data_IF_729622166897
#
_entry.id   IF_729622166897
#
_cell.length_a   1.000
_cell.length_b   1.000
_cell.length_c   1.000
_cell.angle_alpha   90.00
_cell.angle_beta   90.00
_cell.angle_gamma   90.00
#
_symmetry.space_group_name_H-M   'P 1'
#
loop_
_entity.id
_entity.type
_entity.pdbx_description
1 polymer ?
#
# COMPACT_ATOMS: atom_id res chain seq x y z
N UNK A 1 -4.53 -21.21 2.83
CA UNK A 1 -6.26 -21.45 2.83
C UNK A 1 -6.76 -20.58 3.24
N UNK A 2 -6.36 -19.77 4.51
CA UNK A 2 -7.45 -18.95 5.22
C UNK A 2 -6.78 -17.21 5.30
N UNK A 3 -6.51 -16.83 3.74
CA UNK A 3 -6.01 -15.50 3.79
C UNK A 3 -7.24 -14.31 4.15
N UNK A 4 -8.57 -15.00 4.11
CA UNK A 4 -9.61 -13.92 5.13
C UNK A 4 -9.82 -14.16 6.09
N UNK A 5 -8.55 -14.72 6.83
CA UNK A 5 -8.35 -14.47 8.35
C UNK A 5 -7.19 -13.48 8.81
N UNK A 6 -6.61 -12.60 7.81
CA UNK A 6 -5.24 -11.89 8.29
C UNK A 6 -5.58 -10.72 8.70
N UNK A 7 -7.03 -10.38 9.04
CA UNK A 7 -7.70 -9.23 9.26
C UNK A 7 -8.27 -9.32 10.23
N UNK A 8 -8.52 -8.35 11.12
CA UNK A 8 -9.46 -8.01 12.47
C UNK A 8 -10.91 -7.89 11.82
N UNK A 9 -11.32 -7.53 10.67
CA UNK A 9 -12.35 -7.76 9.69
C UNK A 9 -13.04 -9.54 9.55
N UNK A 10 -11.65 -10.28 9.30
CA UNK A 10 -11.90 -11.23 8.81
C UNK A 10 -12.12 -12.18 10.12
N UNK A 11 -11.35 -12.53 11.15
CA UNK A 11 -11.42 -12.90 12.56
C UNK A 11 -12.90 -12.98 13.25
N UNK A 12 -13.06 -11.54 13.03
CA UNK A 12 -14.60 -11.05 13.37
C UNK A 12 -15.34 -11.59 13.04
N UNK A 13 -15.63 -11.63 11.69
CA UNK A 13 -16.39 -12.67 10.88
C UNK A 13 -16.73 -14.33 11.11
N UNK A 14 -14.98 -14.41 11.45
CA UNK A 14 -15.31 -16.21 12.41
C UNK A 14 -15.97 -16.28 12.83
N UNK A 15 -15.52 -15.52 14.13
CA UNK A 15 -16.18 -15.61 15.30
C UNK A 15 -17.96 -14.62 15.47
N UNK A 16 -18.17 -14.16 14.49
CA UNK A 16 -19.82 -14.12 14.54
C UNK A 16 -20.20 -15.56 14.00
N UNK A 17 -19.67 -16.19 12.84
CA UNK A 17 -20.72 -17.16 12.51
C UNK A 17 -20.25 -18.42 13.33
N UNK A 18 -19.37 -18.25 14.24
CA UNK A 18 -18.97 -19.26 15.17
C UNK A 18 -20.19 -19.33 16.54
N UNK A 19 -20.41 -18.06 16.92
CA UNK A 19 -21.21 -17.91 17.56
C UNK A 19 -22.58 -17.36 17.56
N UNK A 20 -22.97 -17.23 16.28
CA UNK A 20 -23.90 -16.96 15.47
C UNK A 20 -24.61 -15.73 16.02
N UNK A 21 -23.14 -14.85 16.32
CA UNK A 21 -23.45 -13.00 16.81
C UNK A 21 -23.29 -12.19 15.90
N UNK A 22 -23.68 -11.15 15.76
CA UNK A 22 -23.87 -9.84 15.08
C UNK A 22 -22.73 -9.53 14.77
N UNK A 23 -22.40 -9.09 13.61
CA UNK A 23 -20.62 -8.62 13.53
C UNK A 23 -20.80 -7.30 12.97
N UNK A 24 -20.64 -6.20 13.91
CA UNK A 24 -20.61 -4.78 13.41
C UNK A 24 -19.31 -4.48 12.90
N UNK A 25 -19.56 -3.90 11.46
CA UNK A 25 -18.23 -3.53 10.35
C UNK A 25 -18.23 -1.76 10.62
N UNK A 26 -16.69 -1.64 10.66
CA UNK A 26 -16.66 -0.06 10.73
C UNK A 26 -17.64 0.35 9.56
N UNK A 27 -18.04 1.65 9.70
CA UNK A 27 -18.93 2.53 8.67
C UNK A 27 -17.99 3.93 7.87
N UNK A 28 -17.59 2.95 6.70
CA UNK A 28 -16.40 3.88 6.36
C UNK A 28 -17.31 4.80 4.36
N UNK A 29 -17.32 6.01 5.05
CA UNK A 29 -17.63 7.09 4.18
C UNK A 29 -16.91 7.52 3.25
N UNK A 30 -17.53 7.67 1.69
CA UNK A 30 -16.84 8.12 0.89
C UNK A 30 -16.30 9.09 0.58
N UNK A 31 -14.62 9.37 1.02
CA UNK A 31 -13.69 11.03 0.80
C UNK A 31 -14.66 11.72 -0.59
N UNK A 32 -15.28 12.41 -0.77
CA UNK A 32 -15.84 13.39 -1.29
C UNK A 32 -14.50 14.32 -2.10
N UNK A 33 -13.81 14.42 -3.48
CA UNK A 33 -12.42 14.36 -4.02
C UNK A 33 -12.51 16.53 -4.04
N UNK A 34 -11.80 16.73 -3.51
CA UNK A 34 -11.65 18.71 -3.44
C UNK A 34 -10.61 19.22 -4.33
N UNK A 35 -10.06 18.50 -5.23
CA UNK A 35 -9.37 18.95 -6.30
C UNK A 35 -9.50 17.93 -7.62
N UNK A 36 -8.77 17.48 -9.02
CA UNK A 36 -9.06 17.11 -10.08
C UNK A 36 -7.95 16.52 -10.49
N UNK A 37 -6.85 16.78 -9.60
CA UNK A 37 -5.51 16.52 -9.65
C UNK A 37 -5.49 14.87 -9.55
N UNK A 38 -4.93 14.09 -10.85
CA UNK A 38 -4.92 12.75 -10.86
C UNK A 38 -3.16 12.17 -11.42
N UNK A 39 -3.04 11.13 -11.38
CA UNK A 39 -1.59 10.91 -11.95
C UNK A 39 -2.11 9.37 -13.11
N UNK A 40 -2.02 9.61 -14.18
CA UNK A 40 -1.95 8.46 -15.13
C UNK A 40 -1.37 6.93 -14.40
N UNK A 41 -1.94 6.24 -14.59
CA UNK A 41 -1.89 4.46 -14.03
C UNK A 41 -2.02 3.63 -15.46
N UNK A 42 -0.89 2.82 -15.83
CA UNK A 42 -1.00 1.91 -16.62
C UNK A 42 -0.81 0.22 -16.25
N UNK A 43 -1.82 -0.10 -16.37
CA UNK A 43 -1.48 -1.46 -15.71
C UNK A 43 -0.91 -2.54 -17.30
N UNK A 44 0.02 -2.50 -17.52
CA UNK A 44 0.57 -3.52 -18.15
C UNK A 44 0.63 -5.01 -18.24
N UNK A 45 0.87 -5.26 -17.08
CA UNK A 45 0.78 -6.55 -16.50
C UNK A 45 -0.70 -6.83 -16.03
N UNK A 46 -2.07 -7.16 -17.08
CA UNK A 46 -3.04 -7.05 -15.84
C UNK A 46 -3.63 -8.22 -16.05
N UNK A 47 -3.41 -9.84 -16.09
CA UNK A 47 -3.20 -10.67 -15.44
C UNK A 47 -2.52 -10.79 -13.58
N UNK A 48 -1.51 -9.90 -13.95
CA UNK A 48 -0.83 -10.15 -12.51
C UNK A 48 -1.37 -8.82 -11.78
N UNK A 49 -2.28 -8.42 -11.90
CA UNK A 49 -2.76 -6.81 -11.56
C UNK A 49 -3.81 -6.45 -11.86
N UNK A 50 -4.95 -7.20 -11.65
CA UNK A 50 -6.28 -7.29 -12.34
C UNK A 50 -6.78 -5.81 -11.78
N UNK A 51 -6.72 -5.17 -10.67
CA UNK A 51 -6.92 -3.86 -10.14
C UNK A 51 -6.21 -3.12 -9.42
N UNK A 52 -5.99 -2.14 -10.07
CA UNK A 52 -5.44 -1.35 -9.14
C UNK A 52 -6.09 0.33 -9.40
N UNK A 53 -5.61 0.77 -7.89
CA UNK A 53 -6.16 2.14 -7.82
C UNK A 53 -5.45 3.02 -6.73
N UNK A 54 -5.49 4.30 -7.52
CA UNK A 54 -4.49 5.10 -7.35
C UNK A 54 -5.15 6.55 -6.49
N UNK A 55 -4.33 7.54 -5.81
CA UNK A 55 -4.98 8.96 -5.06
C UNK A 55 -4.25 9.66 -4.86
N UNK A 56 -4.51 10.75 -5.43
CA UNK A 56 -3.29 12.22 -4.95
C UNK A 56 -4.47 12.71 -3.76
N UNK A 57 -3.36 12.98 -2.94
CA UNK A 57 -3.54 13.30 -1.58
C UNK A 57 -2.59 14.93 -1.35
N UNK A 58 -3.14 16.20 -1.13
CA UNK A 58 -1.94 17.10 -1.16
C UNK A 58 -2.19 18.00 -0.09
N UNK A 59 -0.68 18.62 0.25
CA UNK A 59 -0.28 19.31 1.52
C UNK A 59 -0.92 18.82 2.69
N UNK A 60 0.01 16.86 2.77
CA UNK A 60 0.15 16.58 4.34
C UNK A 60 0.87 17.03 4.99
N UNK A 61 0.61 17.00 6.10
CA UNK A 61 1.83 17.36 7.02
C UNK A 61 2.32 16.23 8.18
N UNK A 62 2.99 15.61 7.38
CA UNK A 62 3.18 14.02 8.07
C UNK A 62 4.64 14.75 9.81
N UNK A 63 4.65 15.89 9.95
CA UNK A 63 5.09 15.91 11.02
C UNK A 63 4.27 15.51 12.13
N UNK A 64 3.23 15.69 12.02
CA UNK A 64 2.23 15.42 13.08
C UNK A 64 2.15 14.05 13.34
N UNK A 65 2.03 13.38 14.41
CA UNK A 65 2.36 11.83 15.82
C UNK A 65 1.13 11.59 14.74
N UNK A 66 1.21 10.68 14.98
CA UNK A 66 -0.02 9.25 14.96
C UNK A 66 -0.44 9.32 16.29
N UNK A 67 -1.82 9.39 15.81
CA UNK A 67 -3.28 9.07 17.53
C UNK A 67 -2.96 8.00 18.53
N UNK A 68 -2.65 8.57 19.83
CA UNK A 68 -2.34 7.31 20.57
C UNK A 68 -3.07 5.82 19.84
N UNK A 69 -4.62 6.20 19.84
CA UNK A 69 -5.40 5.10 19.96
C UNK A 69 -5.15 4.21 18.53
N UNK A 70 -4.26 4.66 17.98
CA UNK A 70 -3.55 3.77 16.51
C UNK A 70 -2.27 3.16 16.95
N UNK A 71 -1.60 3.80 17.65
CA UNK A 71 -0.10 3.46 18.23
C UNK A 71 -0.73 2.36 19.14
N UNK A 72 -1.92 2.06 19.70
CA UNK A 72 -2.07 1.11 20.84
C UNK A 72 -2.47 0.26 19.83
N UNK A 73 -3.50 0.41 18.72
CA UNK A 73 -3.61 -1.44 18.00
C UNK A 73 -2.69 -1.86 17.18
N UNK A 74 -1.42 -1.21 16.75
CA UNK A 74 -0.64 -1.33 15.73
C UNK A 74 0.17 -1.97 16.48
N UNK A 75 0.77 -1.54 18.14
CA UNK A 75 1.43 -2.33 18.82
C UNK A 75 0.98 -3.61 19.49
N UNK A 76 -0.67 -3.94 19.67
CA UNK A 76 -0.95 -4.92 19.99
C UNK A 76 -1.28 -5.95 19.14
N UNK A 77 -0.69 -5.70 17.83
CA UNK A 77 -0.40 -6.60 17.02
C UNK A 77 1.04 -6.89 16.44
N UNK A 78 1.59 -6.49 17.18
CA UNK A 78 3.24 -6.61 16.94
C UNK A 78 3.70 -6.20 15.61
N UNK A 79 3.13 -4.65 15.13
CA UNK A 79 3.39 -3.72 14.67
C UNK A 79 3.93 -2.40 15.35
N UNK A 80 5.32 -1.92 15.32
CA UNK A 80 5.68 -0.79 15.87
C UNK A 80 5.19 0.45 14.69
N UNK A 81 5.11 1.56 15.24
CA UNK A 81 4.79 2.57 14.72
C UNK A 81 5.80 3.36 14.24
N UNK A 82 5.73 3.76 13.07
CA UNK A 82 7.10 4.36 12.32
C UNK A 82 6.75 6.04 12.40
N UNK A 83 5.54 6.49 11.66
CA UNK A 83 5.71 7.92 11.15
C UNK A 83 3.90 7.66 10.68
N UNK A 84 3.25 8.73 10.32
CA UNK A 84 1.70 8.59 10.08
C UNK A 84 1.06 7.77 8.74
N UNK A 85 2.20 8.14 7.85
CA UNK A 85 1.53 7.34 6.87
C UNK A 85 1.71 5.78 6.26
N UNK A 86 2.69 5.52 7.40
CA UNK A 86 2.92 3.96 7.13
C UNK A 86 2.40 3.51 8.21
N UNK A 87 1.96 4.26 9.43
CA UNK A 87 1.20 3.71 10.73
C UNK A 87 -0.45 3.71 10.18
N UNK A 88 -0.71 4.44 8.92
CA UNK A 88 -2.11 4.46 8.46
C UNK A 88 -2.15 3.62 7.72
N UNK A 89 -1.43 2.96 6.61
CA UNK A 89 -1.46 2.01 5.37
C UNK A 89 -1.21 0.66 6.37
N UNK A 90 -0.49 0.48 7.69
CA UNK A 90 -0.32 -0.61 8.07
C UNK A 90 -1.74 -1.11 9.18
N UNK A 91 -1.98 0.62 9.40
CA UNK A 91 -3.36 -0.22 10.41
C UNK A 91 -4.81 -0.50 9.22
N UNK A 92 -4.67 -0.22 7.98
CA UNK A 92 -6.21 -0.39 7.71
C UNK A 92 -5.63 -1.70 6.94
N UNK A 93 -4.37 -2.46 6.49
CA UNK A 93 -4.05 -3.65 6.50
C UNK A 93 -4.42 -4.64 7.70
N UNK A 94 -4.19 -4.06 8.89
CA UNK A 94 -4.41 -5.37 9.89
C UNK A 94 -6.60 -5.01 10.31
N UNK A 95 -7.04 -3.87 9.82
CA UNK A 95 -7.88 -3.61 10.09
C UNK A 95 -8.97 -4.50 9.36
N UNK A 96 -8.78 -4.41 7.79
CA UNK A 96 -9.39 -4.51 7.04
C UNK A 96 -8.89 -5.79 6.19
N UNK A 97 -7.22 -6.25 6.16
CA UNK A 97 -6.58 -7.27 5.46
C UNK A 97 -6.21 -6.76 4.04
N UNK A 98 -6.17 -5.87 3.69
CA UNK A 98 -5.79 -4.74 2.63
C UNK A 98 -4.83 -4.03 2.47
N UNK A 99 -3.06 -4.72 1.98
CA UNK A 99 -2.07 -3.75 2.17
C UNK A 99 -1.97 -2.64 1.46
N UNK A 100 -1.78 -1.58 1.41
CA UNK A 100 -1.53 -0.53 0.89
C UNK A 100 0.05 0.32 0.59
N UNK A 101 0.26 0.84 0.14
CA UNK A 101 1.18 1.95 -0.15
C UNK A 101 1.02 3.36 -0.43
N UNK A 102 2.31 4.23 0.16
CA UNK A 102 2.24 5.48 -0.54
C UNK A 102 3.41 5.73 -0.69
N UNK A 103 3.31 6.33 -1.92
CA UNK A 103 4.62 6.93 -2.63
C UNK A 103 4.77 8.54 -2.37
N UNK A 104 5.66 9.50 -2.36
CA UNK A 104 6.30 10.48 -2.18
C UNK A 104 5.59 10.88 -3.56
N UNK A 105 4.49 11.56 -3.94
CA UNK A 105 4.17 12.19 -5.27
C UNK A 105 4.98 12.98 -6.04
N UNK A 106 6.41 13.47 -5.00
CA UNK A 106 7.22 14.22 -6.18
C UNK A 106 8.19 13.30 -6.72
N UNK A 107 8.46 11.95 -6.52
CA UNK A 107 9.08 11.22 -7.06
C UNK A 107 8.81 10.63 -8.05
N UNK A 108 7.64 10.67 -8.19
CA UNK A 108 6.83 9.87 -9.13
C UNK A 108 6.94 10.70 -10.59
N UNK A 109 7.74 10.01 -11.52
CA UNK A 109 8.35 10.31 -13.19
C UNK A 109 7.23 10.53 -14.16
N UNK A 110 6.02 11.22 -14.25
CA UNK A 110 4.91 10.93 -15.54
C UNK A 110 3.49 10.54 -14.92
N UNK A 111 3.98 9.07 -14.29
CA UNK A 111 2.85 8.28 -13.90
C UNK A 111 3.04 7.37 -13.57
N UNK A 112 2.16 6.12 -13.16
CA UNK A 112 2.77 4.80 -12.51
C UNK A 112 2.59 3.79 -13.92
N UNK A 113 3.36 2.99 -13.56
CA UNK A 113 3.17 1.38 -14.65
C UNK A 113 3.44 0.57 -13.85
N UNK A 114 2.33 -0.65 -13.92
CA UNK A 114 2.33 -1.70 -13.11
C UNK A 114 2.89 -2.70 -14.27
N UNK A 115 3.64 -3.52 -14.22
CA UNK A 115 4.57 -4.32 -14.75
C UNK A 115 5.19 -5.33 -14.51
N UNK A 116 5.66 -6.45 -15.42
CA UNK A 116 6.80 -7.15 -15.31
C UNK A 116 7.87 -6.32 -15.18
N UNK A 117 9.30 -6.81 -14.65
CA UNK A 117 10.77 -6.08 -14.46
C UNK A 117 11.31 -6.54 -15.64
N UNK A 118 12.02 -5.92 -15.70
CA UNK A 118 13.35 -6.37 -16.50
C UNK A 118 14.04 -7.21 -16.24
N UNK A 119 14.52 -8.40 -17.06
CA UNK A 119 15.61 -9.32 -16.81
C UNK A 119 16.98 -8.34 -15.92
N UNK A 120 17.29 -8.60 -14.71
CA UNK A 120 18.51 -7.80 -14.15
C UNK A 120 18.47 -6.69 -13.43
N UNK A 121 17.01 -6.17 -13.89
CA UNK A 121 16.31 -4.47 -13.47
C UNK A 121 16.89 -4.63 -11.61
N UNK A 122 17.66 -3.21 -11.58
CA UNK A 122 18.03 -3.15 -10.20
C UNK A 122 16.97 -2.45 -9.21
N UNK A 123 16.77 -2.48 -8.30
CA UNK A 123 16.19 -1.70 -7.45
C UNK A 123 17.07 -1.55 -5.80
N UNK A 124 16.76 -0.55 -5.30
CA UNK A 124 16.95 -0.22 -3.95
C UNK A 124 15.88 -0.73 -2.92
N UNK A 125 15.89 -1.43 -1.65
CA UNK A 125 14.91 -1.39 -1.32
C UNK A 125 14.82 -0.14 -0.29
N UNK A 126 13.74 -0.11 0.98
CA UNK A 126 13.52 0.40 1.80
C UNK A 126 14.33 0.22 2.98
N UNK A 127 15.08 -0.97 2.99
CA UNK A 127 15.64 -1.61 4.04
C UNK A 127 17.36 -1.57 3.99
N UNK A 128 17.62 -0.81 2.51
CA UNK A 128 19.05 -0.46 2.13
C UNK A 128 19.45 -1.19 0.59
N UNK A 129 18.75 -2.86 0.79
CA UNK A 129 18.96 -3.69 0.58
C UNK A 129 19.18 -3.46 -1.31
N UNK A 130 19.91 -3.46 -2.16
CA UNK A 130 19.85 -3.25 -3.28
C UNK A 130 19.79 -5.19 -4.39
N UNK A 131 18.43 -5.25 -4.79
CA UNK A 131 18.14 -6.41 -5.84
C UNK A 131 18.41 -6.02 -6.86
N UNK A 132 18.99 -7.55 -7.81
CA UNK A 132 18.69 -7.99 -9.41
C UNK A 132 17.05 -8.43 -9.57
N UNK A 133 16.46 -7.90 -9.96
CA UNK A 133 14.73 -8.46 -10.35
C UNK A 133 14.73 -9.74 -11.59
N UNK A 134 13.90 -10.31 -11.85
CA UNK A 134 13.83 -11.26 -12.30
C UNK A 134 13.40 -10.85 -13.73
N UNK A 135 13.00 -11.55 -14.92
CA UNK A 135 11.71 -10.92 -15.72
C UNK A 135 10.22 -11.59 -15.10
N UNK A 136 10.21 -12.47 -14.50
CA UNK A 136 9.19 -12.66 -13.99
C UNK A 136 8.35 -12.17 -12.62
N UNK A 137 8.97 -11.31 -12.00
CA UNK A 137 8.52 -10.18 -11.04
C UNK A 137 8.24 -9.10 -11.37
N UNK A 138 6.76 -9.04 -10.93
CA UNK A 138 5.49 -8.19 -10.87
C UNK A 138 6.50 -6.60 -10.44
N UNK A 139 6.34 -5.63 -10.71
CA UNK A 139 6.88 -4.24 -9.98
C UNK A 139 5.73 -3.40 -9.97
N UNK A 140 6.36 -2.17 -9.63
CA UNK A 140 5.55 -0.78 -9.63
C UNK A 140 6.58 0.28 -9.97
N UNK A 141 6.54 0.81 -10.93
CA UNK A 141 7.30 1.51 -12.03
C UNK A 141 6.85 3.06 -12.29
N UNK A 142 7.35 3.82 -12.52
CA UNK A 142 7.39 5.10 -13.22
C UNK A 142 7.54 4.92 -14.85
N UNK A 143 7.57 6.58 -15.39
CA UNK A 143 8.04 6.22 -16.51
C UNK A 143 9.52 5.92 -16.54
N UNK A 144 10.72 5.69 -16.02
CA UNK A 144 11.44 5.99 -15.71
C UNK A 144 12.79 4.99 -15.19
N UNK A 145 11.65 4.47 -14.23
CA UNK A 145 12.76 3.27 -13.11
C UNK A 145 11.61 2.75 -12.24
N UNK A 146 11.99 1.62 -12.14
CA UNK A 146 11.14 0.55 -10.78
C UNK A 146 11.24 1.29 -8.97
N UNK A 147 10.04 1.54 -8.92
CA UNK A 147 9.57 2.08 -7.55
C UNK A 147 9.69 0.74 -6.30
N UNK A 148 8.66 -0.25 -6.46
CA UNK A 148 8.78 -1.54 -5.65
C UNK A 148 8.50 -2.50 -6.04
N UNK A 149 8.80 -3.47 -5.36
CA UNK A 149 8.43 -4.96 -5.68
C UNK A 149 6.92 -5.07 -5.61
N UNK A 150 5.94 -4.71 -6.52
CA UNK A 150 4.45 -4.90 -6.18
C UNK A 150 3.62 -6.05 -5.14
N UNK A 151 3.50 -6.09 -3.77
CA UNK A 151 2.64 -6.32 -3.00
C UNK A 151 3.81 -6.84 -2.19
N UNK A 152 4.88 -6.14 -2.51
CA UNK A 152 6.11 -7.46 -1.14
C UNK A 152 7.14 -6.17 -0.72
N UNK A 153 7.54 -5.49 -1.09
CA UNK A 153 8.24 -4.26 -0.54
C UNK A 153 8.64 -2.82 -1.30
N UNK A 154 8.53 -1.77 -1.13
CA UNK A 154 8.65 -0.85 -1.57
C UNK A 154 10.15 -0.45 -1.73
N UNK A 155 10.65 0.45 -2.68
CA UNK A 155 11.86 0.80 -2.81
C UNK A 155 12.42 1.88 -1.52
N UNK A 156 13.45 2.33 -1.77
CA UNK A 156 14.18 3.26 -0.94
C UNK A 156 13.88 4.58 -1.44
N UNK A 157 13.62 4.96 -3.02
CA UNK A 157 13.75 6.38 -3.29
C UNK A 157 12.24 7.12 -3.72
N UNK A 158 11.37 6.24 -3.86
CA UNK A 158 10.09 6.18 -3.64
C UNK A 158 9.10 6.72 -2.68
N UNK A 159 9.68 6.28 -1.10
CA UNK A 159 8.87 6.26 -0.35
C UNK A 159 8.60 7.70 0.20
N UNK A 160 7.50 7.80 1.32
CA UNK A 160 7.59 8.92 2.00
C UNK A 160 8.50 9.11 3.25
N UNK A 161 9.18 10.34 3.02
CA UNK A 161 9.86 11.18 3.90
C UNK A 161 9.30 12.03 4.91
N UNK A 162 10.50 12.53 5.73
CA UNK A 162 10.16 13.68 6.57
C UNK A 162 9.42 14.90 5.67
N UNK A 163 10.13 15.08 4.59
CA UNK A 163 10.20 16.09 3.79
C UNK A 163 9.25 16.51 2.74
N UNK A 164 8.05 15.27 2.65
CA UNK A 164 7.01 14.69 1.79
C UNK A 164 6.05 15.44 2.00
N UNK A 165 5.19 15.84 1.08
CA UNK A 165 4.34 17.18 0.97
C UNK A 165 2.62 16.64 0.27
N UNK A 166 3.40 15.71 -0.70
CA UNK A 166 2.28 15.29 -1.44
C UNK A 166 2.43 13.39 -1.49
N UNK A 167 1.43 13.10 -1.28
CA UNK A 167 1.10 11.39 -1.47
C UNK A 167 0.70 11.11 -2.56
N UNK A 168 1.20 9.87 -2.80
CA UNK A 168 0.49 9.26 -3.65
C UNK A 168 -0.21 7.84 -3.49
N UNK A 169 -1.53 7.60 -2.58
CA UNK A 169 -2.10 6.52 -2.30
C UNK A 169 -2.40 5.13 -3.36
N UNK A 170 -1.96 3.99 -3.23
CA UNK A 170 -1.88 3.08 -3.70
C UNK A 170 -2.75 2.18 -2.99
N UNK A 171 -4.04 1.34 -3.45
CA UNK A 171 -4.73 -0.04 -3.56
C UNK A 171 -4.90 -0.75 -4.28
N UNK A 172 -4.26 -2.13 -4.72
CA UNK A 172 -4.16 -3.02 -5.58
C UNK A 172 -4.85 -4.15 -4.82
N UNK A 173 -5.00 -5.06 -5.73
CA UNK A 173 -5.17 -6.35 -6.28
C UNK A 173 -4.38 -7.74 -6.98
N UNK A 174 -3.24 -7.75 -6.38
CA UNK A 174 -2.50 -8.82 -7.37
C UNK A 174 -2.99 -10.36 -7.16
N UNK A 175 -2.89 -11.10 -8.26
CA UNK A 175 -3.13 -12.34 -8.08
C UNK A 175 -2.34 -13.20 -7.38
N UNK A 176 -2.82 -13.87 -6.76
CA UNK A 176 -2.34 -15.12 -6.11
C UNK A 176 -1.12 -15.93 -6.37
N UNK A 177 -0.85 -16.31 -7.45
CA UNK A 177 -0.18 -17.11 -8.30
C UNK A 177 1.08 -16.60 -8.60
N UNK A 178 0.83 -14.89 -9.04
CA UNK A 178 2.00 -13.75 -9.50
C UNK A 178 2.73 -13.25 -8.66
N UNK A 179 2.42 -13.55 -7.24
CA UNK A 179 2.38 -12.61 -6.11
C UNK A 179 3.09 -14.20 -4.99
#
# INVERSE_FOLDING_TARGET
>A
NRGDCLSVAGLAREVGALYAAEVTRPQVAAVSAVHDEVRPVEVLAPVACPRYLGRVIRNVDLSRPTPLWMVERLRRSDVRSIDAAVDITNYVMLELGQPLHAFDLAEINGGIRVRMAEEGEKLVLLDGQEVSLRADTLVIADHQCALAIAGVMGGEHSGVTAGTRDIFLESAFFDTISV
#
